data_IF_984663542743
#
_entry.id   IF_984663542743
#
_cell.length_a   1.000
_cell.length_b   1.000
_cell.length_c   1.000
_cell.angle_alpha   90.00
_cell.angle_beta   90.00
_cell.angle_gamma   90.00
#
_symmetry.space_group_name_H-M   'P 1'
#
loop_
_entity.id
_entity.type
_entity.pdbx_description
1 polymer ?
#
# COMPACT_ATOMS: atom_id res chain seq x y z
N UNK A 1 6.74 54.07 -10.21
CA UNK A 1 7.66 52.88 -11.37
C UNK A 1 7.33 51.76 -10.13
N UNK A 2 5.93 50.75 -11.10
CA UNK A 2 5.54 49.29 -10.32
C UNK A 2 5.28 48.71 -11.77
N UNK A 3 6.45 48.30 -12.78
CA UNK A 3 6.14 47.78 -14.18
C UNK A 3 7.22 47.14 -14.74
N UNK A 4 8.63 47.18 -13.97
CA UNK A 4 9.33 46.00 -14.63
C UNK A 4 9.24 44.69 -14.36
N UNK A 5 8.94 44.71 -12.41
CA UNK A 5 9.70 43.22 -11.77
C UNK A 5 8.73 42.30 -12.67
N UNK A 6 7.62 42.50 -12.94
CA UNK A 6 6.80 41.19 -14.03
C UNK A 6 6.91 40.56 -14.65
N UNK A 7 7.69 42.05 -15.48
CA UNK A 7 8.18 41.38 -17.03
C UNK A 7 9.24 40.74 -16.55
N UNK A 8 10.81 41.02 -15.91
CA UNK A 8 11.45 40.18 -15.15
C UNK A 8 11.01 39.13 -15.02
N UNK A 9 10.47 38.82 -14.40
CA UNK A 9 9.59 37.48 -13.82
C UNK A 9 9.09 36.52 -14.98
N UNK A 10 8.29 36.96 -16.00
CA UNK A 10 8.02 36.34 -17.07
C UNK A 10 9.09 36.07 -18.36
N UNK A 11 10.25 37.03 -18.18
CA UNK A 11 11.33 36.59 -18.93
C UNK A 11 12.07 35.74 -18.81
N UNK A 12 12.43 35.47 -17.07
CA UNK A 12 13.08 34.10 -16.37
C UNK A 12 12.02 33.17 -16.62
N UNK A 13 11.14 33.65 -16.39
CA UNK A 13 10.36 31.56 -16.49
C UNK A 13 10.11 31.41 -17.84
N UNK A 14 10.11 31.96 -18.93
CA UNK A 14 10.18 31.46 -20.08
C UNK A 14 11.71 30.62 -20.29
N UNK A 15 12.94 31.80 -19.81
CA UNK A 15 14.02 31.38 -19.83
C UNK A 15 14.45 29.51 -19.38
N UNK A 16 13.79 29.27 -18.11
CA UNK A 16 13.75 28.68 -17.14
C UNK A 16 13.05 27.37 -18.12
N UNK A 17 12.05 27.79 -18.75
CA UNK A 17 11.51 26.82 -19.57
C UNK A 17 11.48 26.20 -20.80
N UNK A 18 12.27 27.06 -21.70
CA UNK A 18 12.91 27.20 -22.55
C UNK A 18 14.55 25.66 -22.00
N UNK A 19 15.23 25.77 -21.02
CA UNK A 19 15.92 25.54 -20.77
C UNK A 19 15.72 23.86 -20.52
N UNK A 20 14.61 23.86 -19.47
CA UNK A 20 13.86 22.56 -18.92
C UNK A 20 13.23 21.41 -20.11
N UNK A 21 12.91 22.23 -21.46
CA UNK A 21 12.23 21.83 -23.02
C UNK A 21 13.95 21.08 -23.71
N UNK A 22 14.50 21.68 -22.98
CA UNK A 22 16.15 21.12 -23.72
C UNK A 22 16.46 19.98 -23.60
N UNK A 23 16.67 19.74 -22.12
CA UNK A 23 16.69 18.79 -20.92
C UNK A 23 15.44 17.72 -21.11
N UNK A 24 16.33 16.64 -22.62
CA UNK A 24 15.16 15.31 -22.64
C UNK A 24 15.50 14.40 -21.34
N UNK A 25 16.14 14.39 -20.37
CA UNK A 25 16.28 13.49 -19.08
C UNK A 25 15.32 14.27 -18.01
N UNK A 26 15.09 15.46 -17.64
CA UNK A 26 14.33 15.87 -17.08
C UNK A 26 13.19 15.59 -17.50
N UNK A 27 12.76 15.90 -18.63
CA UNK A 27 11.57 15.41 -19.29
C UNK A 27 11.14 14.43 -19.22
N UNK A 28 12.09 13.29 -18.89
CA UNK A 28 11.81 12.10 -19.20
C UNK A 28 11.44 11.67 -17.78
N UNK A 29 12.22 12.42 -16.62
CA UNK A 29 12.04 11.96 -15.23
C UNK A 29 10.64 12.44 -14.70
N UNK A 30 10.44 13.74 -15.16
CA UNK A 30 8.98 14.48 -14.79
C UNK A 30 7.71 13.71 -15.01
N UNK A 31 7.75 12.96 -16.37
CA UNK A 31 6.54 12.35 -16.74
C UNK A 31 6.38 10.41 -16.32
N UNK A 32 7.86 10.04 -16.45
CA UNK A 32 7.78 8.69 -15.89
C UNK A 32 7.69 8.75 -14.37
N UNK A 33 8.29 9.53 -13.78
CA UNK A 33 8.33 9.23 -12.18
C UNK A 33 6.83 9.36 -11.84
N UNK A 34 6.07 10.28 -11.72
CA UNK A 34 4.68 9.99 -11.88
C UNK A 34 3.69 8.88 -12.12
N UNK A 35 4.26 8.40 -13.43
CA UNK A 35 3.79 7.41 -13.49
C UNK A 35 4.04 5.94 -13.01
N UNK A 36 5.21 5.69 -12.65
CA UNK A 36 5.96 5.09 -11.96
C UNK A 36 5.25 4.78 -10.47
N UNK A 37 4.84 6.08 -10.23
CA UNK A 37 4.81 6.37 -8.73
C UNK A 37 3.79 5.71 -8.35
N UNK A 38 2.48 5.92 -9.48
CA UNK A 38 0.75 5.83 -9.28
C UNK A 38 0.56 4.67 -9.88
N UNK A 39 1.73 3.60 -10.82
CA UNK A 39 1.98 1.96 -10.78
C UNK A 39 1.99 1.73 -9.77
N UNK A 40 3.39 1.98 -8.90
CA UNK A 40 3.53 0.93 -7.70
C UNK A 40 2.38 1.26 -6.71
N UNK A 41 1.51 2.30 -6.69
CA UNK A 41 0.73 2.61 -5.23
C UNK A 41 -0.49 2.18 -6.08
N UNK A 42 -0.57 1.89 -7.08
CA UNK A 42 -2.13 1.00 -7.81
C UNK A 42 -1.78 -0.13 -7.31
N UNK A 43 -0.75 -0.93 -7.79
CA UNK A 43 -0.29 -2.20 -7.81
C UNK A 43 -0.11 -2.80 -5.82
N UNK A 44 0.20 -1.75 -4.87
CA UNK A 44 0.45 -1.68 -3.84
C UNK A 44 -1.39 -1.16 -2.90
N UNK A 45 -1.87 -0.77 -4.04
CA UNK A 45 -3.26 -0.26 -3.39
C UNK A 45 -3.92 -1.52 -3.66
N UNK A 46 -3.81 -2.52 -4.72
CA UNK A 46 -4.96 -3.34 -5.09
C UNK A 46 -4.06 -4.64 -4.37
N UNK A 47 -3.06 -4.80 -3.44
CA UNK A 47 -2.67 -5.64 -3.10
C UNK A 47 -4.21 -6.12 -1.95
N UNK A 48 -4.82 -6.86 -2.53
CA UNK A 48 -6.41 -7.21 -1.64
C UNK A 48 -5.45 -7.29 -0.05
N UNK A 49 -6.03 -6.77 0.81
CA UNK A 49 -6.30 -7.51 2.52
C UNK A 49 -7.12 -8.29 2.03
N UNK A 50 -8.50 -8.52 1.13
CA UNK A 50 -9.07 -9.86 1.01
C UNK A 50 -8.41 -10.78 1.36
N UNK A 51 -9.07 -11.83 2.00
CA UNK A 51 -8.33 -13.24 1.81
C UNK A 51 -7.75 -13.60 2.53
N UNK A 52 -6.82 -12.83 3.27
CA UNK A 52 -5.45 -12.61 4.34
C UNK A 52 -5.35 -14.51 5.07
N UNK A 53 -4.84 -15.19 4.86
CA UNK A 53 -5.00 -16.61 5.67
C UNK A 53 -4.68 -15.82 7.37
N UNK A 54 -5.84 -16.57 7.97
CA UNK A 54 -5.49 -16.09 9.54
C UNK A 54 -5.95 -17.48 9.99
N UNK A 55 -5.38 -17.74 11.13
CA UNK A 55 -5.30 -18.98 12.32
C UNK A 55 -5.46 -18.09 13.46
N UNK A 56 -6.19 -18.84 14.41
CA UNK A 56 -6.92 -18.30 15.85
C UNK A 56 -6.56 -19.19 16.56
N UNK A 57 -5.90 -19.03 17.75
CA UNK A 57 -5.54 -20.05 19.03
C UNK A 57 -6.70 -19.69 20.01
N UNK A 58 -7.50 -20.00 20.37
CA UNK A 58 -8.79 -19.64 22.03
C UNK A 58 -7.87 -20.38 22.83
N UNK A 59 -6.80 -19.40 23.25
CA UNK A 59 -6.36 -20.29 25.06
C UNK A 59 -7.54 -19.81 26.53
N UNK A 60 -8.15 -19.33 26.13
CA UNK A 60 -9.43 -18.34 27.74
C UNK A 60 -10.34 -18.96 27.35
N UNK A 61 -10.71 -19.63 26.20
CA UNK A 61 -12.05 -20.29 25.90
C UNK A 61 -13.63 -19.75 26.44
N UNK A 62 -12.94 -18.52 27.17
CA UNK A 62 -14.04 -17.40 27.45
C UNK A 62 -15.40 -17.49 26.19
N UNK A 63 -16.22 -16.84 26.87
CA UNK A 63 -17.60 -16.26 25.64
C UNK A 63 -16.96 -14.72 25.04
N UNK A 64 -16.24 -14.08 26.07
CA UNK A 64 -15.51 -13.17 25.27
C UNK A 64 -14.78 -13.24 24.28
N UNK A 65 -14.14 -13.92 24.39
CA UNK A 65 -12.80 -14.52 23.40
C UNK A 65 -13.33 -15.16 22.34
N UNK A 66 -14.26 -15.74 22.32
CA UNK A 66 -14.62 -16.79 21.10
C UNK A 66 -15.66 -15.26 20.31
N UNK A 67 -16.56 -14.48 21.05
CA UNK A 67 -16.89 -13.67 20.66
C UNK A 67 -15.99 -12.47 19.67
N UNK A 68 -14.63 -12.27 20.21
CA UNK A 68 -13.54 -11.36 19.02
C UNK A 68 -12.85 -12.41 18.11
N UNK A 69 -12.72 -13.52 17.82
CA UNK A 69 -12.52 -14.36 17.19
C UNK A 69 -13.72 -14.69 16.04
N UNK A 70 -15.27 -14.51 16.17
CA UNK A 70 -16.00 -14.53 15.36
C UNK A 70 -15.99 -13.74 14.60
N UNK A 71 -15.24 -12.06 15.51
CA UNK A 71 -15.32 -10.71 14.69
C UNK A 71 -14.36 -10.67 13.52
N UNK A 72 -13.03 -11.40 13.78
CA UNK A 72 -12.31 -11.20 13.24
C UNK A 72 -12.14 -11.76 10.99
N UNK A 73 -14.01 -12.96 11.49
CA UNK A 73 -13.92 -13.91 10.67
C UNK A 73 -14.94 -12.95 9.71
N UNK A 74 -15.72 -12.14 10.55
CA UNK A 74 -16.64 -11.19 9.67
C UNK A 74 -16.79 -10.57 8.28
N UNK A 75 -15.72 -10.12 8.49
CA UNK A 75 -15.26 -9.30 7.47
C UNK A 75 -14.34 -10.25 6.15
N UNK A 76 -14.00 -9.62 4.52
CA UNK A 76 -13.45 -10.64 3.97
C UNK A 76 -12.14 -10.20 4.07
N UNK A 77 -11.50 -9.87 5.22
CA UNK A 77 -10.46 -9.49 4.91
C UNK A 77 -9.32 -10.86 5.58
N UNK A 78 -10.21 -11.43 6.66
CA UNK A 78 -9.44 -12.84 6.95
C UNK A 78 -10.32 -14.20 6.75
N UNK A 79 -9.60 -14.89 5.77
CA UNK A 79 -9.97 -16.23 5.37
C UNK A 79 -9.55 -17.24 6.64
N UNK A 80 -10.29 -18.13 7.14
CA UNK A 80 -10.18 -19.15 8.39
C UNK A 80 -9.52 -20.35 7.28
N UNK A 81 -7.80 -20.19 8.26
CA UNK A 81 -7.30 -21.51 7.74
C UNK A 81 -7.43 -22.55 8.77
N UNK A 82 -8.11 -23.60 8.81
CA UNK A 82 -8.23 -24.98 9.23
C UNK A 82 -8.30 -24.53 10.94
N UNK A 83 -8.87 -24.51 12.25
CA UNK A 83 -8.83 -23.93 12.93
C UNK A 83 -8.10 -24.76 14.00
N UNK A 84 -6.51 -24.52 14.31
CA UNK A 84 -5.81 -26.15 15.20
C UNK A 84 -6.72 -26.17 16.27
N UNK A 85 -6.71 -27.22 16.87
CA UNK A 85 -7.04 -27.48 18.27
C UNK A 85 -5.97 -27.55 19.63
N UNK A 86 -4.84 -27.78 19.00
CA UNK A 86 -3.42 -27.97 19.49
C UNK A 86 -2.42 -26.74 19.19
N UNK A 87 -1.48 -26.39 19.97
CA UNK A 87 -0.73 -25.38 19.22
C UNK A 87 0.54 -26.44 18.75
N UNK A 88 0.50 -27.24 18.79
CA UNK A 88 1.32 -28.04 18.09
C UNK A 88 0.73 -28.25 16.78
N UNK A 89 -0.85 -28.19 16.51
CA UNK A 89 -0.77 -28.00 15.07
C UNK A 89 -0.54 -26.96 14.08
N UNK A 90 -0.74 -25.61 14.82
CA UNK A 90 -0.17 -24.56 14.29
C UNK A 90 1.37 -23.98 14.27
N UNK A 91 2.27 -25.02 14.96
CA UNK A 91 3.60 -25.04 15.02
C UNK A 91 3.74 -25.84 13.42
N UNK A 92 3.38 -26.76 13.64
CA UNK A 92 3.19 -27.52 12.22
C UNK A 92 2.12 -27.13 10.54
N UNK A 93 1.70 -26.51 10.61
CA UNK A 93 0.85 -24.98 9.85
C UNK A 93 2.64 -23.91 9.23
N UNK A 94 2.64 -23.46 10.34
CA UNK A 94 3.72 -22.37 10.41
C UNK A 94 4.87 -23.05 9.11
N UNK A 95 4.78 -24.46 9.71
CA UNK A 95 6.58 -25.62 9.19
C UNK A 95 6.21 -25.73 7.79
N UNK A 96 5.15 -25.66 7.28
CA UNK A 96 4.50 -26.27 5.87
C UNK A 96 4.19 -24.90 5.11
N UNK A 97 4.24 -24.09 5.92
CA UNK A 97 3.05 -22.40 5.08
C UNK A 97 1.58 -22.61 4.77
N UNK A 98 1.37 -23.51 5.53
CA UNK A 98 0.02 -23.33 5.59
C UNK A 98 -0.85 -22.27 6.19
N UNK A 99 -0.60 -21.23 6.80
CA UNK A 99 -0.86 -20.46 7.57
C UNK A 99 -1.79 -18.99 6.40
#
# INVERSE_FOLDING_TARGET
>A
MKGSGARAVLELVRKELAQFRRDRLMMVIILVSPVMQLTILGLAANFDLQDMPLVVIDRDGSAESRALTVRFFLGDEFRSVAAPVHERDLERMIDRGET
#
